data_IF_687647658243
#
_entry.id   IF_687647658243
#
_cell.length_a   1.000
_cell.length_b   1.000
_cell.length_c   1.000
_cell.angle_alpha   90.00
_cell.angle_beta   90.00
_cell.angle_gamma   90.00
#
_symmetry.space_group_name_H-M   'P 1'
#
loop_
_entity.id
_entity.type
_entity.pdbx_description
1 polymer ?
#
# COMPACT_ATOMS: atom_id res chain seq x y z
N UNK A 1 4.76 0.99 -13.38
CA UNK A 1 4.66 -0.07 -13.55
C UNK A 1 3.22 -0.25 -12.84
N UNK A 2 2.38 -1.25 -13.16
CA UNK A 2 0.98 -1.56 -12.78
C UNK A 2 1.24 -3.01 -11.90
N UNK A 3 0.10 -3.27 -10.89
CA UNK A 3 0.30 -4.08 -10.20
C UNK A 3 -1.61 -4.29 -9.52
N UNK A 4 -1.62 -5.28 -8.83
CA UNK A 4 -3.17 -5.37 -8.22
C UNK A 4 -3.12 -6.40 -7.11
N UNK A 5 -3.99 -5.77 -5.94
CA UNK A 5 -4.15 -6.68 -4.80
C UNK A 5 -5.67 -7.24 -5.76
N UNK A 6 -5.42 -8.59 -5.72
CA UNK A 6 -6.80 -9.28 -6.06
C UNK A 6 -7.10 -10.77 -5.16
N UNK A 7 -7.86 -10.17 -4.41
CA UNK A 7 -8.31 -11.55 -3.38
C UNK A 7 -9.30 -12.28 -3.82
N UNK A 8 -9.83 -12.31 -5.16
CA UNK A 8 -10.81 -13.05 -6.32
C UNK A 8 -10.14 -13.54 -7.60
N UNK A 9 -8.90 -13.08 -7.70
CA UNK A 9 -8.10 -14.03 -8.74
C UNK A 9 -8.66 -13.21 -10.23
N UNK A 10 -9.33 -12.34 -10.33
CA UNK A 10 -9.61 -11.89 -11.63
C UNK A 10 -8.67 -11.52 -12.48
N UNK A 11 -7.62 -10.94 -11.88
CA UNK A 11 -6.01 -10.95 -12.70
C UNK A 11 -4.83 -11.95 -12.87
N UNK A 12 -5.65 -12.88 -12.46
CA UNK A 12 -4.92 -14.41 -12.22
C UNK A 12 -3.95 -14.89 -13.56
N UNK A 13 -4.96 -14.51 -14.54
CA UNK A 13 -4.54 -14.78 -15.85
C UNK A 13 -3.91 -14.07 -16.78
N UNK A 14 -4.18 -12.70 -16.53
CA UNK A 14 -3.66 -11.64 -16.97
C UNK A 14 -2.27 -11.27 -17.20
N UNK A 15 -1.46 -11.00 -18.28
CA UNK A 15 0.10 -10.81 -18.12
C UNK A 15 -0.04 -9.01 -17.56
N UNK A 16 -0.65 -8.21 -17.40
CA UNK A 16 -0.69 -7.01 -17.53
C UNK A 16 -0.12 -6.51 -15.61
N UNK A 17 -0.34 -7.33 -14.79
CA UNK A 17 0.56 -7.26 -13.57
C UNK A 17 1.91 -7.65 -13.41
N UNK A 18 2.48 -6.30 -13.01
CA UNK A 18 3.97 -6.66 -12.50
C UNK A 18 4.22 -7.06 -11.45
N UNK A 19 3.27 -6.39 -10.77
CA UNK A 19 3.13 -6.39 -8.85
C UNK A 19 1.82 -7.46 -8.53
N UNK A 20 1.93 -8.31 -7.94
CA UNK A 20 1.36 -9.22 -6.90
C UNK A 20 1.24 -8.23 -5.61
N UNK A 21 -0.01 -7.76 -5.22
CA UNK A 21 -0.01 -7.50 -4.00
C UNK A 21 -1.16 -8.40 -3.05
N UNK A 22 -0.19 -8.51 -1.49
CA UNK A 22 -0.83 -9.17 -0.64
C UNK A 22 -1.08 -8.34 0.80
N UNK A 23 -1.83 -8.80 1.42
CA UNK A 23 -1.73 -8.30 2.79
C UNK A 23 -1.90 -9.34 3.96
N UNK A 24 -0.68 -9.40 4.86
CA UNK A 24 -0.81 -9.99 6.08
C UNK A 24 -0.95 -9.70 7.39
N UNK A 25 -1.39 -10.41 7.93
CA UNK A 25 -1.58 -9.90 10.04
C UNK A 25 -0.18 -10.86 10.37
N UNK A 26 0.43 -9.91 10.81
CA UNK A 26 1.38 -10.48 11.87
C UNK A 26 1.62 -11.31 12.90
N UNK A 27 -0.02 -11.06 13.37
CA UNK A 27 -0.29 -12.49 14.33
C UNK A 27 -0.68 -13.57 13.87
N UNK A 28 -1.31 -13.89 12.89
CA UNK A 28 -1.53 -14.56 12.43
C UNK A 28 -1.90 -15.27 10.32
N UNK A 29 -0.16 -15.09 10.31
CA UNK A 29 0.20 -15.31 8.71
C UNK A 29 -0.97 -16.31 8.42
N UNK A 30 -1.48 -16.26 7.38
CA UNK A 30 -2.19 -17.43 6.32
C UNK A 30 -1.31 -17.75 5.41
N UNK A 31 -0.44 -18.93 5.66
CA UNK A 31 0.40 -19.69 5.11
C UNK A 31 0.12 -20.18 3.70
N UNK A 32 -0.82 -20.89 3.70
CA UNK A 32 -1.65 -21.34 2.41
C UNK A 32 -1.49 -20.10 1.42
N UNK A 33 -2.54 -19.24 1.66
CA UNK A 33 -2.75 -17.77 0.75
C UNK A 33 -1.53 -17.27 0.14
N UNK A 34 -0.74 -17.11 1.75
CA UNK A 34 0.77 -16.14 1.44
C UNK A 34 2.01 -17.08 0.13
N UNK A 35 1.59 -18.65 0.42
CA UNK A 35 2.97 -19.13 -0.86
C UNK A 35 1.58 -19.62 -1.92
N UNK A 36 0.46 -19.58 -1.68
CA UNK A 36 -0.33 -19.53 -3.32
C UNK A 36 0.20 -18.29 -3.91
N UNK A 37 0.05 -17.06 -3.52
CA UNK A 37 0.25 -15.87 -3.77
C UNK A 37 1.87 -15.91 -4.12
N UNK A 38 2.84 -16.05 -3.45
CA UNK A 38 4.24 -16.12 -3.54
C UNK A 38 4.34 -17.09 -5.12
N UNK A 39 3.97 -18.29 -5.36
CA UNK A 39 3.99 -19.36 -6.33
C UNK A 39 3.30 -18.28 -7.91
N UNK A 40 2.10 -17.70 -7.71
CA UNK A 40 1.51 -16.91 -8.64
C UNK A 40 2.46 -15.62 -9.06
N UNK A 41 2.82 -14.75 -8.08
CA UNK A 41 3.85 -14.42 -8.87
C UNK A 41 5.00 -14.80 -9.44
N UNK A 42 5.75 -15.46 -8.80
CA UNK A 42 6.80 -16.25 -9.41
C UNK A 42 6.64 -16.73 -10.82
N UNK A 43 5.71 -17.78 -10.88
CA UNK A 43 5.10 -18.14 -12.82
C UNK A 43 4.77 -16.79 -13.46
N UNK A 44 4.24 -16.15 -13.03
CA UNK A 44 3.91 -14.70 -13.85
C UNK A 44 5.31 -13.69 -13.65
N UNK A 45 6.27 -13.84 -13.02
CA UNK A 45 7.57 -12.90 -13.11
C UNK A 45 7.34 -11.28 -12.74
N UNK A 46 6.13 -11.65 -11.79
CA UNK A 46 5.60 -10.72 -10.67
C UNK A 46 6.33 -10.17 -9.55
N UNK A 47 6.72 -9.17 -9.14
CA UNK A 47 7.12 -8.17 -7.80
C UNK A 47 6.32 -8.78 -6.95
N UNK A 48 6.51 -9.13 -5.54
CA UNK A 48 5.73 -9.78 -4.72
C UNK A 48 5.78 -8.34 -3.76
N UNK A 49 4.74 -7.59 -3.38
CA UNK A 49 4.52 -6.82 -2.71
C UNK A 49 3.55 -7.07 -1.81
N UNK A 50 4.23 -7.16 -0.04
CA UNK A 50 3.25 -7.86 1.22
C UNK A 50 3.15 -6.44 2.17
N UNK A 51 1.90 -6.47 1.99
CA UNK A 51 1.51 -5.03 3.59
C UNK A 51 1.61 -6.00 4.67
N UNK A 52 2.17 -5.78 5.57
CA UNK A 52 2.23 -6.15 6.95
C UNK A 52 1.69 -5.64 7.82
N UNK A 53 0.13 -5.82 8.48
CA UNK A 53 -0.40 -5.30 9.25
C UNK A 53 -0.06 -5.48 10.48
N UNK A 54 0.38 -4.54 11.64
CA UNK A 54 0.98 -4.91 12.92
C UNK A 54 -0.11 -4.64 14.22
N UNK A 55 -0.69 -5.39 13.96
CA UNK A 55 -2.06 -5.71 14.66
C UNK A 55 -1.54 -5.84 16.33
N UNK A 56 -2.27 -5.46 17.26
CA UNK A 56 -1.84 -6.24 18.73
C UNK A 56 -1.87 -7.30 19.11
N UNK A 57 -1.54 -7.97 20.29
CA UNK A 57 -1.84 -9.21 21.09
C UNK A 57 -3.30 -8.92 22.01
N UNK A 58 -4.12 -8.14 22.05
CA UNK A 58 -5.31 -7.94 22.41
C UNK A 58 -6.10 -8.59 22.01
N UNK A 59 -6.95 -9.44 22.56
CA UNK A 59 -8.12 -10.19 22.00
C UNK A 59 -8.49 -9.57 21.05
N UNK A 60 -9.38 -8.50 21.07
CA UNK A 60 -9.37 -7.45 19.66
C UNK A 60 -8.22 -6.94 19.40
N UNK A 61 -7.71 -7.27 18.25
CA UNK A 61 -6.40 -7.00 17.63
C UNK A 61 -6.29 -5.59 17.51
N UNK A 62 -7.39 -4.76 17.22
CA UNK A 62 -7.53 -3.45 16.98
C UNK A 62 -7.15 -2.20 18.35
N UNK A 63 -7.11 -3.19 19.57
CA UNK A 63 -6.77 -2.48 20.72
C UNK A 63 -5.99 -2.42 21.73
N UNK A 64 -5.35 -1.98 22.40
CA UNK A 64 -3.73 -1.32 22.81
C UNK A 64 -3.06 -0.45 21.90
N UNK A 65 -3.36 -0.43 20.76
CA UNK A 65 -2.04 0.51 20.73
C UNK A 65 -1.82 1.17 21.23
N UNK A 66 -1.91 2.01 22.07
CA UNK A 66 -1.08 2.81 23.31
C UNK A 66 0.38 2.30 23.49
N UNK A 67 -0.12 0.71 23.39
CA UNK A 67 1.29 0.01 23.91
C UNK A 67 2.27 -0.49 22.95
N UNK A 68 1.75 -0.83 21.47
CA UNK A 68 2.03 -1.11 20.74
C UNK A 68 3.74 -0.89 20.33
N UNK A 69 3.95 0.19 20.20
CA UNK A 69 5.32 0.88 20.06
C UNK A 69 6.53 0.30 20.79
N UNK A 70 5.80 0.69 22.09
CA UNK A 70 6.77 0.44 23.42
C UNK A 70 6.92 -1.32 23.50
N UNK A 71 6.15 -2.08 23.03
CA UNK A 71 5.45 -3.31 23.23
C UNK A 71 6.84 -3.74 22.33
N UNK A 72 6.55 -3.31 20.94
CA UNK A 72 8.09 -4.03 19.95
C UNK A 72 8.88 -3.67 20.40
N UNK A 73 9.19 -2.23 21.18
CA UNK A 73 10.78 -2.37 21.43
C UNK A 73 11.17 -3.07 22.55
N UNK A 74 10.81 -3.58 23.43
CA UNK A 74 10.81 -4.56 24.62
C UNK A 74 10.79 -6.16 24.19
N UNK A 75 10.36 -5.99 22.43
CA UNK A 75 10.71 -7.59 22.09
C UNK A 75 9.30 -8.30 22.07
N UNK A 76 8.20 -7.87 22.27
CA UNK A 76 7.42 -8.61 22.61
C UNK A 76 6.60 -9.29 21.57
N UNK A 77 7.72 -8.77 20.12
CA UNK A 77 6.72 -8.79 19.25
C UNK A 77 7.89 -9.20 17.95
N UNK A 78 9.29 -9.53 18.79
CA UNK A 78 10.23 -10.35 18.06
C UNK A 78 10.16 -11.41 17.00
N UNK A 79 8.94 -12.19 17.76
CA UNK A 79 9.22 -13.64 17.26
C UNK A 79 7.61 -13.06 15.84
N UNK A 80 7.37 -12.71 16.17
CA UNK A 80 6.01 -11.71 15.05
C UNK A 80 6.90 -11.24 13.68
N UNK A 81 7.80 -10.47 13.93
CA UNK A 81 8.68 -10.23 13.08
C UNK A 81 10.09 -10.94 12.32
N UNK A 82 10.32 -11.87 13.44
CA UNK A 82 11.12 -12.70 12.82
C UNK A 82 10.36 -13.76 11.46
N UNK A 83 9.08 -14.43 12.28
CA UNK A 83 8.19 -15.35 11.20
C UNK A 83 7.59 -14.39 9.80
N UNK A 84 6.93 -13.03 10.19
CA UNK A 84 6.89 -12.39 8.72
C UNK A 84 7.92 -12.81 8.01
N UNK A 85 9.22 -11.82 8.64
CA UNK A 85 10.51 -11.87 7.60
C UNK A 85 11.18 -13.29 7.17
N UNK A 86 10.66 -14.09 7.97
CA UNK A 86 10.84 -15.53 7.46
C UNK A 86 10.11 -16.16 6.78
N UNK A 87 8.97 -16.02 6.49
CA UNK A 87 7.91 -16.47 5.93
C UNK A 87 7.79 -15.72 4.28
N UNK A 88 8.13 -14.16 4.07
CA UNK A 88 8.51 -13.91 2.76
C UNK A 88 10.37 -13.80 1.60
N UNK A 89 10.98 -14.29 3.42
CA UNK A 89 12.30 -14.28 2.36
C UNK A 89 12.41 -15.92 1.61
N UNK A 90 10.97 -17.18 1.66
CA UNK A 90 11.65 -17.67 0.55
C UNK A 90 10.95 -17.48 -0.88
N UNK A 91 10.77 -16.59 -0.90
CA UNK A 91 10.13 -15.70 -2.12
C UNK A 91 11.52 -15.38 -3.12
N UNK A 92 12.15 -16.14 -4.35
CA UNK A 92 12.92 -15.93 -5.12
C UNK A 92 13.34 -14.57 -6.05
N UNK A 93 12.02 -13.83 -6.14
CA UNK A 93 11.73 -12.55 -6.88
C UNK A 93 12.01 -11.60 -6.47
N UNK A 94 11.75 -10.49 -6.93
CA UNK A 94 11.54 -9.03 -6.06
C UNK A 94 10.51 -8.73 -5.43
N UNK A 95 10.84 -8.67 -3.75
CA UNK A 95 10.17 -8.66 -2.88
C UNK A 95 9.82 -6.84 -2.25
N UNK A 96 8.29 -6.72 -2.18
CA UNK A 96 8.52 -5.67 -1.51
C UNK A 96 7.59 -6.08 -0.26
N UNK A 97 8.03 -5.09 1.25
CA UNK A 97 7.77 -4.94 2.38
C UNK A 97 6.78 -3.59 2.52
N UNK A 98 5.67 -3.57 2.93
CA UNK A 98 5.03 -2.19 3.43
C UNK A 98 4.44 -2.56 4.47
N UNK A 99 4.97 -2.12 5.51
CA UNK A 99 4.73 -2.51 7.25
C UNK A 99 3.70 -0.99 7.61
N UNK A 100 3.22 -1.51 8.88
CA UNK A 100 2.40 -0.45 8.84
C UNK A 100 1.98 0.88 8.37
N UNK A 101 1.25 0.57 7.33
CA UNK A 101 0.85 2.09 6.22
C UNK A 101 -0.12 2.80 7.01
N UNK A 102 -0.35 3.77 6.60
CA UNK A 102 -1.38 4.94 6.85
C UNK A 102 -1.12 5.34 8.60
N UNK A 103 -0.32 5.48 8.56
CA UNK A 103 0.03 5.86 10.60
C UNK A 103 -0.14 7.36 10.93
N UNK A 104 -0.46 7.99 9.64
CA UNK A 104 -0.44 9.30 10.35
C UNK A 104 -2.33 9.58 10.08
N UNK A 105 -3.00 8.05 10.10
CA UNK A 105 -4.57 8.84 9.99
C UNK A 105 -4.91 8.83 11.24
N UNK A 106 -5.84 10.69 10.90
CA UNK A 106 -6.04 11.26 12.00
C UNK A 106 -7.32 10.07 12.64
N UNK A 107 -7.90 9.56 12.01
CA UNK A 107 -8.98 8.26 12.55
C UNK A 107 -8.73 7.83 13.62
N UNK A 108 -7.30 7.27 13.78
CA UNK A 108 -7.10 5.81 14.65
C UNK A 108 -7.55 4.77 14.13
N UNK A 109 -8.09 4.65 13.10
CA UNK A 109 -8.57 3.26 12.52
C UNK A 109 -7.60 1.98 12.24
N UNK A 110 -6.67 2.01 12.77
CA UNK A 110 -5.32 1.25 13.11
C UNK A 110 -4.40 1.33 14.45
N UNK A 111 -4.32 0.54 15.15
CA UNK A 111 -3.51 0.42 16.57
C UNK A 111 -2.47 1.27 16.43
N UNK A 112 -1.69 1.27 14.71
CA UNK A 112 -0.27 1.98 14.72
C UNK A 112 -0.64 3.41 14.11
N UNK A 113 -2.12 4.05 14.21
CA UNK A 113 -2.41 5.20 14.01
C UNK A 113 -2.62 6.01 14.92
N UNK A 114 -1.26 6.04 16.32
CA UNK A 114 -1.86 6.79 17.66
C UNK A 114 -1.59 7.85 17.63
N UNK A 115 -0.81 8.53 16.56
CA UNK A 115 -0.34 10.06 16.74
C UNK A 115 1.00 9.90 17.55
N UNK A 116 1.85 8.87 17.74
CA UNK A 116 2.88 9.06 18.06
C UNK A 116 4.08 8.16 17.08
N UNK A 117 4.40 9.50 16.41
CA UNK A 117 5.01 9.71 14.99
C UNK A 117 6.88 8.64 15.53
N UNK A 118 7.50 9.36 17.20
CA UNK A 118 8.43 8.74 17.32
C UNK A 118 8.54 7.16 17.52
N UNK A 119 7.76 6.26 18.39
CA UNK A 119 7.24 5.47 18.62
C UNK A 119 7.28 4.43 17.11
N UNK A 120 6.27 5.37 16.44
CA UNK A 120 6.42 4.65 15.27
C UNK A 120 7.70 4.39 14.27
N UNK A 121 8.79 5.49 14.59
CA UNK A 121 9.60 5.38 14.08
C UNK A 121 10.77 4.63 14.09
N UNK A 122 10.60 4.49 15.24
CA UNK A 122 11.58 2.89 16.28
C UNK A 122 11.30 2.09 16.06
N UNK A 123 10.21 1.83 15.58
CA UNK A 123 9.40 0.14 15.63
C UNK A 123 9.25 -0.12 13.98
N UNK A 124 9.15 0.98 13.10
CA UNK A 124 9.57 0.65 12.01
C UNK A 124 10.95 0.35 11.77
N UNK A 125 12.26 0.67 12.16
CA UNK A 125 13.22 0.85 12.22
C UNK A 125 13.84 -0.35 12.69
N UNK A 126 13.15 -0.87 13.69
CA UNK A 126 13.54 -2.00 14.27
C UNK A 126 12.82 -3.68 12.92
N UNK A 127 11.69 -3.22 12.78
CA UNK A 127 11.27 -3.98 11.56
C UNK A 127 11.88 -4.45 11.03
N UNK A 128 12.27 -3.29 10.10
CA UNK A 128 13.55 -3.28 8.75
C UNK A 128 14.97 -4.06 9.22
N UNK A 129 15.45 -3.17 10.40
CA UNK A 129 16.89 -3.68 10.47
C UNK A 129 16.78 -5.28 10.91
N UNK A 130 15.95 -5.81 11.73
CA UNK A 130 15.69 -7.25 11.75
C UNK A 130 15.21 -7.96 10.43
N UNK A 131 14.14 -7.52 9.67
CA UNK A 131 14.06 -8.00 8.21
C UNK A 131 14.93 -8.21 6.91
N UNK A 132 16.16 -7.05 7.77
CA UNK A 132 16.94 -7.26 6.51
C UNK A 132 18.25 -8.19 6.75
N UNK A 133 17.94 -8.88 7.85
CA UNK A 133 19.12 -9.77 7.97
C UNK A 133 18.43 -11.41 7.53
N UNK A 134 17.45 -11.37 7.79
CA UNK A 134 16.55 -12.31 7.14
C UNK A 134 16.11 -12.50 5.71
N UNK A 135 15.70 -11.73 5.25
CA UNK A 135 15.49 -11.02 3.82
C UNK A 135 16.32 -10.43 3.18
N UNK A 136 17.56 -10.18 3.10
CA UNK A 136 18.39 -9.40 2.64
C UNK A 136 18.48 -8.85 1.28
N UNK A 137 17.51 -9.08 0.37
CA UNK A 137 16.97 -8.98 -0.84
C UNK A 137 15.36 -8.04 -1.09
N UNK A 138 14.86 -8.32 0.16
CA UNK A 138 13.77 -7.15 -0.06
C UNK A 138 14.06 -5.63 0.36
N UNK A 139 13.52 -5.11 -0.63
CA UNK A 139 13.11 -3.38 -0.46
C UNK A 139 11.86 -2.98 0.03
N UNK A 140 11.80 -1.91 1.17
CA UNK A 140 11.00 -1.76 2.20
C UNK A 140 10.78 -0.36 1.80
N UNK A 141 8.92 -0.57 1.88
CA UNK A 141 8.11 0.97 1.57
C UNK A 141 7.84 1.31 2.71
N UNK A 142 7.92 2.72 2.82
CA UNK A 142 7.29 3.72 3.98
C UNK A 142 5.80 4.07 3.64
N UNK A 143 4.80 3.99 3.69
CA UNK A 143 3.58 3.96 2.88
C UNK A 143 2.64 4.93 4.22
N UNK A 144 2.50 6.25 3.69
CA UNK A 144 2.12 7.25 4.37
C UNK A 144 0.59 7.12 3.67
N UNK A 145 -0.70 7.27 4.27
CA UNK A 145 -1.87 8.09 3.83
C UNK A 145 -1.75 8.97 2.71
N UNK A 146 -0.96 9.86 2.99
CA UNK A 146 -0.69 11.55 2.32
C UNK A 146 -1.00 12.18 3.04
N UNK A 147 -1.54 12.67 4.07
CA UNK A 147 -2.41 13.78 5.10
C UNK A 147 -0.99 14.77 5.45
N UNK A 148 -1.54 15.94 6.61
CA UNK A 148 -0.43 16.61 6.79
C UNK A 148 0.20 15.87 8.09
N UNK A 149 1.24 16.46 8.46
CA UNK A 149 2.18 16.05 9.01
C UNK A 149 2.82 14.18 8.87
N UNK A 150 2.96 14.30 8.16
CA UNK A 150 3.61 12.61 7.47
C UNK A 150 4.98 12.99 7.91
N UNK A 151 5.81 13.97 7.76
CA UNK A 151 6.42 13.90 7.76
C UNK A 151 7.37 13.68 9.31
N UNK A 152 6.73 13.74 10.09
CA UNK A 152 6.97 13.42 11.45
C UNK A 152 7.15 11.72 11.79
N UNK A 153 6.77 11.14 10.32
CA UNK A 153 6.74 9.47 10.79
C UNK A 153 7.74 8.86 9.57
N UNK A 154 8.47 10.27 9.07
CA UNK A 154 9.49 9.20 8.24
C UNK A 154 10.53 8.57 8.90
N UNK A 155 11.03 7.18 8.12
CA UNK A 155 12.00 7.02 9.33
C UNK A 155 13.65 7.02 8.98
N UNK A 156 13.30 7.60 7.71
CA UNK A 156 15.07 7.86 7.39
C UNK A 156 15.28 6.97 6.09
N UNK A 157 16.51 8.01 5.38
CA UNK A 157 16.62 7.96 3.83
C UNK A 157 17.03 5.85 3.99
N UNK A 158 18.01 5.60 5.27
CA UNK A 158 18.84 4.16 5.04
C UNK A 158 17.48 3.27 5.41
N UNK A 159 16.80 3.28 6.02
CA UNK A 159 15.21 2.38 5.95
C UNK A 159 14.22 2.13 5.13
N UNK A 160 14.55 3.33 4.35
CA UNK A 160 13.39 3.46 2.99
C UNK A 160 13.57 3.59 1.84
N UNK A 161 13.51 2.31 0.60
CA UNK A 161 13.65 2.36 -0.30
C UNK A 161 12.74 2.53 -1.42
N UNK A 162 11.68 3.11 -0.98
CA UNK A 162 10.11 3.54 -1.67
C UNK A 162 9.40 4.01 -1.19
N UNK A 163 8.54 4.59 -1.39
CA UNK A 163 7.01 5.28 -0.94
C UNK A 163 5.91 5.16 -1.53
N UNK A 164 5.14 4.31 -0.81
CA UNK A 164 3.67 4.20 -0.76
C UNK A 164 2.43 5.33 -0.36
N UNK A 165 1.86 5.09 -1.57
CA UNK A 165 0.75 5.86 -0.84
C UNK A 165 -0.57 5.67 -1.23
N UNK A 166 -1.55 5.87 -0.41
CA UNK A 166 -3.12 5.23 -0.69
C UNK A 166 -3.90 6.58 -1.19
N UNK A 167 -4.54 5.75 -2.31
CA UNK A 167 -4.76 6.83 -3.31
C UNK A 167 -6.31 6.06 -3.60
N UNK A 168 -7.53 7.19 -3.09
CA UNK A 168 -9.10 6.81 -3.17
C UNK A 168 -10.01 8.01 -3.95
N UNK A 169 -10.56 7.31 -4.86
CA UNK A 169 -11.75 8.75 -5.81
C UNK A 169 -12.45 7.61 -5.30
N UNK A 170 -13.69 8.72 -4.26
CA UNK A 170 -14.85 8.17 -3.95
C UNK A 170 -15.70 9.30 -4.34
N UNK A 171 -16.27 9.65 -5.54
CA UNK A 171 -16.76 10.37 -5.98
C UNK A 171 -18.42 11.12 -5.14
N UNK A 172 -18.95 10.26 -4.05
CA UNK A 172 -19.42 10.81 -3.03
C UNK A 172 -18.65 11.77 -1.82
N UNK A 173 -17.76 11.53 -1.58
CA UNK A 173 -16.92 12.06 -0.43
C UNK A 173 -16.26 12.98 -1.33
N UNK A 174 -15.80 13.43 -2.88
CA UNK A 174 -15.43 14.48 -3.47
C UNK A 174 -16.61 15.61 -3.47
N UNK A 175 -17.97 15.25 -3.82
CA UNK A 175 -18.99 15.86 -3.82
C UNK A 175 -19.22 16.59 -2.26
N UNK A 176 -19.38 15.81 -1.03
CA UNK A 176 -19.35 16.54 -0.10
C UNK A 176 -18.76 17.37 0.26
N UNK A 177 -17.08 17.25 0.35
CA UNK A 177 -16.13 17.99 0.81
C UNK A 177 -15.55 18.95 -0.13
N UNK A 178 -15.76 18.93 -1.60
CA UNK A 178 -15.14 19.89 -2.64
C UNK A 178 -16.25 20.27 -3.45
N UNK A 179 -17.78 19.68 -3.17
CA UNK A 179 -18.77 19.87 -3.91
C UNK A 179 -18.56 19.90 -5.30
N UNK A 180 -17.63 19.60 -6.02
CA UNK A 180 -17.79 18.68 -6.98
C UNK A 180 -16.74 17.23 -7.43
N UNK A 181 -17.28 16.64 -7.98
CA UNK A 181 -15.71 15.55 -8.41
C UNK A 181 -14.67 15.91 -8.98
N UNK A 182 -13.50 14.90 -8.52
CA UNK A 182 -12.42 15.57 -8.87
C UNK A 182 -11.46 14.11 -9.68
N UNK A 183 -10.60 14.39 -10.41
CA UNK A 183 -9.87 13.33 -11.21
C UNK A 183 -8.82 12.78 -10.21
N UNK A 184 -8.17 12.22 -10.92
CA UNK A 184 -6.78 11.10 -10.89
C UNK A 184 -5.91 12.30 -10.28
N UNK A 185 -5.27 13.13 -11.31
CA UNK A 185 -4.31 13.83 -11.40
C UNK A 185 -4.26 14.97 -9.96
N UNK A 186 -5.91 15.69 -10.02
CA UNK A 186 -6.06 16.22 -8.96
C UNK A 186 -5.83 16.04 -7.43
N UNK A 187 -6.22 14.83 -7.34
CA UNK A 187 -6.30 14.04 -6.37
C UNK A 187 -4.85 13.28 -5.39
N UNK A 188 -4.36 12.94 -6.41
CA UNK A 188 -3.13 12.78 -6.34
C UNK A 188 -1.57 13.39 -6.24
N UNK A 189 -2.26 14.93 -6.82
CA UNK A 189 -1.29 16.30 -6.69
C UNK A 189 -1.29 16.71 -5.39
N UNK A 190 -2.61 17.03 -4.57
CA UNK A 190 -2.03 17.49 -2.99
C UNK A 190 -1.43 16.30 -2.51
N UNK A 191 -1.38 15.10 -2.78
CA UNK A 191 -0.23 13.83 -1.92
C UNK A 191 1.15 13.61 -2.24
N UNK A 192 1.19 13.60 -3.74
CA UNK A 192 2.40 13.93 -3.96
C UNK A 192 3.24 14.83 -3.72
N UNK A 193 2.85 16.22 -3.91
CA UNK A 193 3.95 17.28 -2.74
C UNK A 193 4.24 17.28 -1.47
N UNK A 194 3.47 16.43 -1.04
CA UNK A 194 3.97 16.20 0.15
C UNK A 194 4.93 14.91 0.34
N UNK A 195 5.41 14.28 -0.64
CA UNK A 195 5.90 12.91 -0.26
C UNK A 195 7.25 13.15 -1.24
N UNK A 196 6.76 13.69 -2.44
CA UNK A 196 8.44 13.90 -3.48
C UNK A 196 9.38 14.58 -2.53
N UNK A 197 9.58 15.34 -2.37
CA UNK A 197 10.54 15.98 -1.30
C UNK A 197 11.25 15.24 -0.62
N UNK A 198 10.98 13.62 -0.73
CA UNK A 198 11.88 12.77 0.35
C UNK A 198 12.78 12.17 -0.84
N UNK A 199 12.43 12.47 -2.32
CA UNK A 199 13.25 12.19 -3.20
C UNK A 199 13.59 10.28 -3.45
N UNK A 200 12.27 9.87 -3.00
CA UNK A 200 12.21 8.17 -3.44
C UNK A 200 10.98 7.92 -4.40
N UNK A 201 11.98 7.02 -5.07
CA UNK A 201 10.80 6.36 -6.46
C UNK A 201 9.49 6.33 -5.31
N UNK A 202 8.00 6.33 -5.72
CA UNK A 202 7.07 6.53 -5.63
C UNK A 202 5.86 5.72 -5.59
N UNK A 203 5.19 4.67 -5.01
CA UNK A 203 4.10 3.66 -5.77
C UNK A 203 2.78 4.01 -5.27
N UNK A 204 1.60 4.48 -5.50
CA UNK A 204 0.30 4.48 -5.23
C UNK A 204 0.16 2.87 -4.82
N UNK A 205 0.17 2.40 -3.63
CA UNK A 205 0.15 1.45 -3.19
C UNK A 205 -0.95 0.57 -3.24
N UNK A 206 -2.31 1.56 -2.84
CA UNK A 206 -3.36 1.23 -2.84
C UNK A 206 -3.94 2.39 -3.85
N UNK A 207 -4.88 2.19 -5.19
CA UNK A 207 -5.38 2.88 -5.67
C UNK A 207 -6.71 1.94 -5.64
N UNK A 208 -8.17 2.97 -5.42
CA UNK A 208 -9.57 2.89 -5.78
C UNK A 208 -10.36 3.74 -6.57
N UNK A 209 -11.18 3.46 -7.31
CA UNK A 209 -12.10 4.16 -7.92
C UNK A 209 -13.63 3.94 -7.62
N UNK A 210 -14.27 4.57 -6.50
CA UNK A 210 -16.04 4.11 -6.46
C UNK A 210 -17.28 5.62 -6.63
N UNK A 211 -17.69 5.44 -7.47
CA UNK A 211 -18.77 6.67 -7.90
C UNK A 211 -19.42 5.78 -9.49
N UNK A 212 -20.10 6.92 -10.25
CA UNK A 212 -20.80 6.70 -11.20
C UNK A 212 -19.97 6.30 -12.22
N UNK A 213 -20.54 5.59 -13.54
CA UNK A 213 -19.65 5.22 -14.80
C UNK A 213 -18.82 5.85 -15.34
N UNK A 214 -19.31 7.44 -15.34
CA UNK A 214 -18.50 8.56 -15.88
C UNK A 214 -17.40 8.94 -14.80
N UNK A 215 -17.13 8.99 -13.59
CA UNK A 215 -16.21 9.12 -12.99
C UNK A 215 -15.59 8.39 -12.69
N UNK A 216 -15.69 7.02 -12.45
CA UNK A 216 -14.76 6.07 -12.40
C UNK A 216 -14.08 5.56 -14.22
N UNK A 217 -15.12 6.44 -15.38
CA UNK A 217 -13.84 6.40 -16.21
C UNK A 217 -13.24 7.82 -17.02
N UNK A 218 -13.42 8.32 -16.15
CA UNK A 218 -12.53 9.82 -16.09
C UNK A 218 -11.12 9.21 -15.11
N UNK A 219 -11.20 8.92 -14.04
CA UNK A 219 -10.23 8.61 -13.33
C UNK A 219 -9.41 7.28 -13.37
N UNK A 220 -10.31 5.96 -14.57
CA UNK A 220 -9.43 5.46 -15.08
C UNK A 220 -8.61 6.11 -16.92
N UNK A 221 -9.29 6.74 -17.15
CA UNK A 221 -8.61 7.84 -19.06
C UNK A 221 -7.69 8.75 -18.61
N UNK A 222 -7.47 8.94 -17.11
CA UNK A 222 -6.54 9.89 -16.65
C UNK A 222 -5.20 8.93 -16.48
N UNK A 223 -5.30 8.03 -15.49
CA UNK A 223 -4.22 6.57 -15.12
C UNK A 223 -3.71 6.68 -16.39
N UNK A 224 -4.42 6.04 -17.20
CA UNK A 224 -3.89 5.43 -18.72
C UNK A 224 -2.79 6.31 -19.57
N UNK A 225 -3.70 7.39 -19.40
CA UNK A 225 -2.78 8.61 -19.79
C UNK A 225 -1.60 9.33 -19.49
N UNK A 226 -0.90 8.71 -18.17
CA UNK A 226 -0.25 9.09 -17.51
C UNK A 226 1.42 9.11 -18.39
N UNK A 227 1.55 7.97 -18.76
CA UNK A 227 2.57 7.52 -20.06
C UNK A 227 3.10 8.66 -20.73
N UNK A 228 1.42 9.38 -21.50
CA UNK A 228 2.02 10.08 -22.49
C UNK A 228 2.17 11.96 -21.69
N UNK A 229 2.05 11.70 -20.36
CA UNK A 229 2.37 13.33 -20.01
C UNK A 229 3.50 12.76 -18.77
N UNK A 230 4.84 12.75 -19.44
CA UNK A 230 5.65 11.85 -18.60
C UNK A 230 6.25 13.37 -18.08
N UNK A 231 6.52 13.43 -16.82
CA UNK A 231 6.79 14.88 -16.09
C UNK A 231 5.81 15.80 -15.35
N UNK A 232 4.71 14.92 -15.54
CA UNK A 232 3.99 15.07 -14.21
C UNK A 232 4.13 14.88 -12.94
N UNK A 233 4.63 13.84 -12.96
CA UNK A 233 4.87 13.23 -11.18
C UNK A 233 6.20 12.25 -11.66
N UNK A 234 7.34 12.90 -11.61
CA UNK A 234 8.66 12.20 -11.70
C UNK A 234 8.89 10.97 -11.16
N UNK A 235 8.87 11.22 -9.87
CA UNK A 235 8.99 10.07 -9.11
C UNK A 235 8.28 9.08 -9.12
N UNK A 236 6.92 9.00 -9.27
CA UNK A 236 5.69 8.12 -9.62
C UNK A 236 6.02 6.87 -10.82
N UNK A 237 6.89 5.50 -9.97
CA UNK A 237 7.15 4.48 -10.39
C UNK A 237 6.20 3.52 -10.69
N UNK A 238 4.65 3.20 -9.99
CA UNK A 238 4.20 2.61 -9.88
C UNK A 238 2.69 2.44 -9.66
N UNK A 239 1.63 2.06 -9.86
CA UNK A 239 0.23 1.82 -9.11
C UNK A 239 -0.10 0.39 -8.91
N UNK A 240 -0.66 0.39 -8.25
CA UNK A 240 -1.27 -1.03 -7.42
C UNK A 240 -2.82 -0.74 -7.21
N UNK A 241 -3.55 -1.41 -7.65
CA UNK A 241 -4.88 -1.08 -7.76
C UNK A 241 -5.49 -2.43 -6.61
N UNK A 242 -6.44 -1.78 -6.22
CA UNK A 242 -7.32 -2.30 -4.95
C UNK A 242 -8.32 -2.82 -5.16
N UNK A 243 -8.46 -4.60 -6.07
CA UNK A 243 -9.71 -5.12 -6.73
C UNK A 243 -10.02 -5.36 -5.60
N UNK A 244 -11.14 -4.92 -5.06
CA UNK A 244 -11.94 -5.69 -3.79
C UNK A 244 -13.15 -4.67 -3.26
N UNK A 245 -13.93 -5.17 -2.80
CA UNK A 245 -14.96 -3.89 -1.80
C UNK A 245 -14.63 -4.29 -0.49
N UNK A 246 -14.39 -2.84 -0.16
CA UNK A 246 -14.58 -2.52 1.26
C UNK A 246 -15.13 -3.83 2.25
N UNK A 247 -14.16 -4.04 3.46
CA UNK A 247 -14.73 -5.11 4.20
C UNK A 247 -15.58 -4.60 5.48
N UNK A 248 -14.93 -3.27 5.39
CA UNK A 248 -15.65 -2.21 6.44
C UNK A 248 -16.51 -1.52 6.07
N UNK A 249 -16.87 -0.54 6.88
CA UNK A 249 -17.60 0.85 6.44
C UNK A 249 -16.51 1.62 6.59
N UNK A 250 -16.54 2.30 6.06
CA UNK A 250 -15.84 3.47 5.75
C UNK A 250 -16.52 4.46 7.15
N UNK A 251 -15.65 5.61 7.94
CA UNK A 251 -15.97 6.62 8.32
C UNK A 251 -17.00 7.80 7.89
N UNK A 252 -18.06 8.23 8.62
CA UNK A 252 -18.29 9.53 7.96
C UNK A 252 -19.81 8.83 6.96
N UNK A 253 -20.05 7.94 7.27
CA UNK A 253 -21.32 6.98 6.28
C UNK A 253 -20.88 6.90 5.03
N UNK A 254 -19.53 6.80 4.64
CA UNK A 254 -19.91 6.30 3.34
C UNK A 254 -19.64 4.73 2.83
N UNK A 255 -20.14 4.38 3.80
CA UNK A 255 -20.44 2.74 3.39
C UNK A 255 -19.45 1.80 3.17
N UNK A 256 -19.39 0.87 2.88
CA UNK A 256 -18.31 -0.11 2.09
C UNK A 256 -18.35 0.01 0.79
N UNK A 257 -17.28 1.32 0.30
CA UNK A 257 -17.39 1.37 -1.41
C UNK A 257 -17.29 0.09 -1.76
N UNK A 258 -17.20 0.04 -3.32
CA UNK A 258 -16.92 -1.04 -3.97
C UNK A 258 -15.93 -0.56 -5.30
N UNK A 259 -14.46 -1.17 -4.90
CA UNK A 259 -13.64 -0.41 -5.35
C UNK A 259 -13.37 -1.74 -7.15
N UNK A 260 -14.06 -2.76 -7.18
CA UNK A 260 -13.77 -3.84 -8.07
C UNK A 260 -14.12 -3.03 -9.53
N UNK A 261 -13.14 -3.65 -10.53
CA UNK A 261 -13.53 -3.44 -11.97
C UNK A 261 -12.67 -4.74 -12.38
N UNK A 262 -13.42 -4.58 -13.96
CA UNK A 262 -13.06 -5.44 -14.35
C UNK A 262 -11.97 -5.57 -14.96
N UNK A 263 -11.45 -6.13 -15.79
CA UNK A 263 -9.53 -6.32 -15.89
C UNK A 263 -9.50 -5.50 -17.32
N UNK A 264 -10.96 -5.67 -17.93
CA UNK A 264 -11.16 -5.01 -19.44
C UNK A 264 -10.64 -3.40 -19.27
N UNK A 265 -11.40 -2.66 -18.42
CA UNK A 265 -10.58 -1.07 -17.64
C UNK A 265 -9.31 -1.13 -17.68
N UNK A 266 -8.34 -2.08 -17.43
CA UNK A 266 -7.00 -1.42 -17.72
C UNK A 266 -6.64 -1.41 -19.36
N UNK A 267 -7.07 -1.92 -20.14
CA UNK A 267 -6.85 -1.94 -21.67
C UNK A 267 -5.38 -1.52 -22.17
N UNK A 268 -5.60 -1.94 -23.04
CA UNK A 268 -3.78 -2.08 -24.23
C UNK A 268 -2.59 -0.75 -23.80
N UNK A 269 -3.37 0.02 -23.13
CA UNK A 269 -2.41 1.13 -22.86
C UNK A 269 -1.96 1.98 -21.25
N UNK A 270 -1.65 1.14 -20.32
CA UNK A 270 -1.23 1.14 -19.79
C UNK A 270 0.37 1.04 -19.59
N UNK A 271 1.25 2.08 -19.23
CA UNK A 271 2.42 2.00 -19.67
C UNK A 271 3.56 1.07 -19.20
N UNK A 272 3.81 -0.22 -19.94
CA UNK A 272 4.64 -0.97 -19.76
C UNK A 272 6.12 0.14 -19.13
N UNK A 273 6.54 0.45 -18.11
CA UNK A 273 7.64 1.11 -17.41
C UNK A 273 8.97 0.63 -18.64
N UNK A 274 9.58 1.06 -19.35
CA UNK A 274 10.78 0.25 -19.97
C UNK A 274 11.73 0.30 -18.41
N UNK A 275 12.25 -1.11 -18.49
CA UNK A 275 13.20 -1.23 -17.78
C UNK A 275 14.69 -0.60 -17.35
N UNK A 276 13.87 0.47 -15.88
CA UNK A 276 15.72 1.19 -15.96
C UNK A 276 16.80 0.05 -15.59
N UNK A 277 17.49 0.01 -16.59
CA UNK A 277 18.58 -1.06 -16.32
C UNK A 277 19.79 0.15 -15.58
#
# INVERSE_FOLDING_TARGET
>A
MFGAYDPHGQFRYSSRPQIEHVFIYWQAIDRPMLENKMRLAREKGRILMVTVEPYTKAVNWRDGGDRLFADIQRGAFDPQIAATCGAVSEFPGDLWIRWGHEMEDPTGRYPWARHDSRGYVAAYRKFVDTCRKIAPGARFMWSPKGERGLAAYYPGNDHVDMIGVSLWGLEKWDRDQHGRPRGFAETFDEKYRRIERFGKPIVIAELGTSGGEEYRRNWMSEISGLSAKRGLFPLLDGIVYFNDKEPHHWPQGYGSPDWRVPVSVFGDGLPVAASLK
#
